data_IF_512076468310
#
_entry.id   IF_512076468310
#
_cell.length_a   1.000
_cell.length_b   1.000
_cell.length_c   1.000
_cell.angle_alpha   90.00
_cell.angle_beta   90.00
_cell.angle_gamma   90.00
#
_symmetry.space_group_name_H-M   'P 1'
#
loop_
_entity.id
_entity.type
_entity.pdbx_description
1 polymer ?
#
# COMPACT_ATOMS: atom_id res chain seq x y z
N UNK A 1 -20.30 -0.06 23.52
CA UNK A 1 -19.24 -0.59 21.88
C UNK A 1 -17.65 0.28 22.43
N UNK A 2 -16.80 -0.68 22.65
CA UNK A 2 -15.62 -0.78 22.75
C UNK A 2 -14.27 0.05 21.96
N UNK A 3 -14.23 0.68 22.19
CA UNK A 3 -13.41 1.86 21.45
C UNK A 3 -11.86 1.18 21.63
N UNK A 4 -11.41 -0.23 20.83
CA UNK A 4 -10.64 -0.98 20.25
C UNK A 4 -9.54 -0.65 19.46
N UNK A 5 -8.76 -0.10 19.40
CA UNK A 5 -7.90 1.02 18.46
C UNK A 5 -7.22 -0.76 17.77
N UNK A 6 -6.84 -1.02 17.14
CA UNK A 6 -5.43 -1.94 16.77
C UNK A 6 -4.54 -1.36 16.56
N UNK A 7 -4.25 -2.47 17.25
CA UNK A 7 -2.24 -2.37 17.69
C UNK A 7 -1.56 -2.32 16.23
N UNK A 8 -0.88 -1.52 16.29
CA UNK A 8 0.40 -1.27 15.04
C UNK A 8 1.78 -1.27 15.38
N UNK A 9 2.29 -1.58 14.11
CA UNK A 9 3.83 -1.90 14.18
C UNK A 9 4.47 -1.11 12.95
N UNK A 10 5.23 -0.35 12.82
CA UNK A 10 5.54 -0.36 11.72
C UNK A 10 7.50 -0.61 11.23
N UNK A 11 7.53 -0.78 9.93
CA UNK A 11 8.77 -1.28 9.64
C UNK A 11 9.23 -0.52 8.54
N UNK A 12 10.43 0.00 9.36
CA UNK A 12 11.24 0.88 8.96
C UNK A 12 12.87 0.56 8.09
N UNK A 13 13.00 0.52 7.41
CA UNK A 13 14.52 0.94 6.66
C UNK A 13 15.59 2.08 6.63
N UNK A 14 16.76 1.72 6.55
CA UNK A 14 17.51 2.96 6.75
C UNK A 14 17.63 3.16 4.71
N UNK A 15 17.09 2.81 4.23
CA UNK A 15 17.43 2.97 2.92
C UNK A 15 16.39 2.19 1.78
N UNK A 16 15.63 2.45 0.53
CA UNK A 16 15.19 2.12 -0.40
C UNK A 16 15.61 0.80 -1.05
N UNK A 17 15.07 -0.35 -1.06
CA UNK A 17 15.78 -1.67 -1.05
C UNK A 17 16.54 -2.58 0.20
N UNK A 18 15.85 -2.18 1.44
CA UNK A 18 16.29 -2.52 2.20
C UNK A 18 15.69 -3.83 2.88
N UNK A 19 14.47 -4.41 2.37
CA UNK A 19 13.66 -5.47 2.31
C UNK A 19 11.94 -5.57 3.17
N UNK A 20 11.86 -3.99 3.58
CA UNK A 20 10.80 -3.85 3.97
C UNK A 20 9.75 -4.70 3.98
N UNK A 21 9.12 -4.43 2.82
CA UNK A 21 8.09 -4.90 2.13
C UNK A 21 8.13 -6.95 2.33
N UNK A 22 9.04 -7.23 2.21
CA UNK A 22 9.14 -8.31 2.16
C UNK A 22 8.86 -9.25 3.68
N UNK A 23 9.57 -8.09 4.79
CA UNK A 23 9.90 -8.08 6.27
C UNK A 23 8.30 -7.85 6.67
N UNK A 24 7.57 -7.11 6.26
CA UNK A 24 6.04 -6.53 6.67
C UNK A 24 5.15 -7.77 6.19
N UNK A 25 5.42 -8.42 5.10
CA UNK A 25 4.64 -9.62 4.38
C UNK A 25 4.72 -10.92 5.28
N UNK A 26 6.17 -11.20 6.32
CA UNK A 26 6.97 -12.04 6.74
C UNK A 26 5.66 -11.87 8.01
N UNK A 27 5.98 -10.94 8.61
CA UNK A 27 5.18 -10.73 9.86
C UNK A 27 3.62 -10.73 9.26
N UNK A 28 3.41 -10.14 8.66
CA UNK A 28 1.88 -10.35 8.55
C UNK A 28 1.33 -11.73 8.26
N UNK A 29 2.13 -13.10 7.77
CA UNK A 29 1.97 -14.25 7.84
C UNK A 29 1.64 -14.60 9.12
N UNK A 30 3.08 -14.67 10.10
CA UNK A 30 3.10 -14.77 11.56
C UNK A 30 2.15 -14.31 12.03
N UNK A 31 1.69 -13.13 12.18
CA UNK A 31 0.44 -12.72 13.01
C UNK A 31 -0.71 -13.15 12.71
N UNK A 32 -1.03 -13.79 11.20
CA UNK A 32 -1.96 -14.14 10.83
C UNK A 32 -2.39 -15.35 11.41
N UNK A 33 -1.05 -16.65 11.27
CA UNK A 33 -0.92 -17.93 11.34
C UNK A 33 -1.18 -17.83 13.00
N UNK A 34 -1.05 -16.89 13.81
CA UNK A 34 -0.72 -16.84 15.16
C UNK A 34 -2.44 -16.51 16.04
N UNK A 35 -3.46 -16.16 15.05
CA UNK A 35 -4.56 -15.96 14.74
C UNK A 35 -5.39 -14.64 15.22
N UNK A 36 -3.96 -14.06 15.01
CA UNK A 36 -4.63 -12.38 15.08
C UNK A 36 -5.34 -11.93 13.35
N UNK A 37 -6.19 -10.77 13.45
CA UNK A 37 -6.69 -10.35 12.13
C UNK A 37 -5.78 -8.94 11.68
N UNK A 38 -5.35 -9.07 10.68
CA UNK A 38 -3.89 -8.58 10.26
C UNK A 38 -4.52 -7.87 8.97
N UNK A 39 -3.72 -6.70 9.12
CA UNK A 39 -3.67 -6.10 7.83
C UNK A 39 -2.82 -5.21 7.26
N UNK A 40 -2.34 -5.03 6.19
CA UNK A 40 -1.04 -3.82 5.93
C UNK A 40 -1.60 -2.95 5.65
N UNK A 41 -0.68 -1.89 5.84
CA UNK A 41 -0.85 -0.21 4.94
C UNK A 41 0.52 0.70 4.88
N UNK A 42 0.52 1.32 3.79
CA UNK A 42 1.04 1.94 3.49
C UNK A 42 0.83 3.26 2.86
N UNK A 43 0.69 4.52 3.29
CA UNK A 43 -0.13 5.44 3.26
C UNK A 43 -0.13 6.00 1.34
N UNK A 44 1.41 6.26 1.11
CA UNK A 44 1.77 6.38 -0.30
C UNK A 44 2.69 5.40 -0.47
N UNK A 45 2.80 4.77 -1.99
CA UNK A 45 3.53 3.99 -2.60
C UNK A 45 4.26 4.62 -3.83
N UNK A 46 4.90 4.20 -4.52
CA UNK A 46 5.29 4.54 -5.71
C UNK A 46 5.87 3.16 -6.58
N UNK A 47 5.15 3.33 -7.97
CA UNK A 47 5.07 2.13 -8.05
C UNK A 47 4.96 1.69 -9.75
N UNK A 48 5.99 1.45 -10.48
CA UNK A 48 5.58 1.53 -12.02
C UNK A 48 4.30 0.52 -12.28
N UNK A 49 4.13 -0.72 -11.84
CA UNK A 49 3.48 -1.87 -11.55
C UNK A 49 2.53 -1.78 -10.51
N UNK A 50 0.93 -1.66 -10.86
CA UNK A 50 0.23 -1.89 -9.81
C UNK A 50 -0.67 -3.47 -10.02
N UNK A 51 -1.10 -3.86 -8.60
CA UNK A 51 -2.10 -4.88 -8.50
C UNK A 51 -3.46 -4.39 -8.68
N UNK A 52 -4.20 -5.23 -8.90
CA UNK A 52 -5.50 -5.14 -9.19
C UNK A 52 -6.02 -5.76 -7.81
N UNK A 53 -7.06 -5.02 -7.25
CA UNK A 53 -7.75 -5.62 -6.13
C UNK A 53 -9.02 -6.62 -6.73
N UNK A 54 -10.19 -7.54 -5.75
CA UNK A 54 -11.08 -8.23 -6.55
C UNK A 54 -12.44 -7.77 -6.88
N UNK A 55 -12.75 -5.91 -6.34
CA UNK A 55 -13.21 -4.82 -7.29
C UNK A 55 -12.84 -4.17 -8.70
N UNK A 56 -11.44 -4.46 -8.85
CA UNK A 56 -10.93 -3.78 -9.80
C UNK A 56 -10.38 -2.22 -9.27
N UNK A 57 -9.77 -2.38 -8.47
CA UNK A 57 -9.00 -0.77 -7.80
C UNK A 57 -7.43 -1.16 -7.55
N UNK A 58 -6.72 0.08 -8.23
CA UNK A 58 -5.71 -0.21 -7.86
C UNK A 58 -4.43 -0.55 -7.00
N UNK A 59 -3.87 -1.07 -6.14
CA UNK A 59 -2.73 -0.94 -5.28
C UNK A 59 -1.24 -1.17 -5.63
N UNK A 60 -0.71 -0.82 -4.61
CA UNK A 60 1.31 -1.36 -4.77
C UNK A 60 0.93 -2.93 -4.83
N UNK A 61 2.17 -3.61 -5.91
CA UNK A 61 2.12 -4.55 -5.56
C UNK A 61 2.60 -5.40 -4.72
N UNK A 62 3.19 -4.75 -3.50
CA UNK A 62 3.55 -5.24 -2.34
C UNK A 62 2.51 -5.53 -1.23
N UNK A 63 1.71 -4.04 -0.88
CA UNK A 63 0.54 -4.34 -0.24
C UNK A 63 -0.82 -5.65 -1.07
N UNK A 64 -0.41 -5.86 -1.90
CA UNK A 64 -1.44 -6.72 -2.54
C UNK A 64 -0.69 -8.14 -1.55
N UNK A 65 0.76 -8.16 -2.01
CA UNK A 65 1.26 -9.81 -1.15
C UNK A 65 1.42 -9.82 0.02
N UNK A 66 0.97 -8.19 0.64
CA UNK A 66 0.91 -8.75 2.13
C UNK A 66 -0.60 -8.85 2.74
N UNK A 67 -1.28 -8.61 1.72
CA UNK A 67 -2.60 -8.94 2.20
C UNK A 67 -2.63 -10.51 2.21
N UNK A 68 -2.56 -10.72 0.94
CA UNK A 68 -2.41 -12.16 0.68
C UNK A 68 -1.32 -12.98 1.98
N UNK A 69 -0.43 -12.77 2.34
CA UNK A 69 0.14 -13.16 3.90
C UNK A 69 -0.72 -13.09 4.87
N UNK A 70 -1.27 -12.25 5.31
CA UNK A 70 -2.53 -11.96 5.86
C UNK A 70 -3.57 -13.04 5.60
N UNK A 71 -4.21 -13.35 4.64
CA UNK A 71 -5.15 -14.18 4.07
C UNK A 71 -6.69 -13.25 4.25
N UNK A 72 -6.52 -12.24 3.89
CA UNK A 72 -7.43 -11.45 3.28
C UNK A 72 -7.22 -10.16 2.17
N UNK A 73 -8.65 -10.09 1.57
CA UNK A 73 -8.30 -9.68 -0.01
C UNK A 73 -7.86 -7.92 0.11
N UNK A 74 -7.21 -7.73 -0.87
CA UNK A 74 -6.17 -6.39 -0.87
C UNK A 74 -7.72 -5.75 -1.12
N UNK A 75 -7.43 -3.86 -0.47
CA UNK A 75 -8.27 -3.30 -0.78
C UNK A 75 -7.48 -2.20 -0.42
N UNK A 76 -8.32 -0.92 -1.66
CA UNK A 76 -7.82 0.55 -1.20
C UNK A 76 -6.90 1.20 -0.66
N UNK A 77 -7.91 0.79 0.53
CA UNK A 77 -7.77 1.66 1.63
C UNK A 77 -6.06 1.21 2.20
N UNK A 78 -5.49 0.01 2.09
CA UNK A 78 -4.24 -0.41 2.35
C UNK A 78 -2.90 0.36 1.74
N UNK A 79 -3.50 0.67 0.71
CA UNK A 79 -2.91 2.05 0.20
C UNK A 79 -3.36 3.11 -0.72
N UNK A 80 -3.99 4.13 0.44
CA UNK A 80 -4.90 5.07 -0.28
C UNK A 80 -4.39 5.52 -1.55
N UNK A 81 -2.60 6.04 -1.54
CA UNK A 81 -2.12 6.43 -2.43
C UNK A 81 -0.81 6.30 -3.17
N UNK A 82 -1.52 6.19 -4.36
CA UNK A 82 -0.17 5.13 -5.87
C UNK A 82 0.00 6.25 -6.15
N UNK A 83 1.69 6.80 -6.61
CA UNK A 83 2.13 7.44 -7.42
C UNK A 83 2.31 6.28 -8.62
N UNK A 84 2.24 6.52 -10.12
CA UNK A 84 2.94 5.49 -11.21
C UNK A 84 3.47 6.35 -11.83
N UNK A 85 4.97 6.17 -11.83
CA UNK A 85 5.20 7.78 -12.89
C UNK A 85 5.32 7.09 -14.65
N UNK A 86 5.58 8.25 -14.85
CA UNK A 86 4.79 8.43 -16.47
C UNK A 86 6.24 8.63 -17.62
N UNK A 87 6.23 8.08 -18.53
CA UNK A 87 7.12 8.67 -19.48
C UNK A 87 7.65 10.03 -19.47
N UNK A 88 6.56 10.88 -19.54
CA UNK A 88 6.81 12.61 -18.94
C UNK A 88 7.26 13.31 -17.90
N UNK A 89 7.38 14.56 -17.53
CA UNK A 89 7.98 14.69 -16.48
C UNK A 89 6.57 14.63 -15.27
N UNK A 90 6.60 13.90 -14.72
CA UNK A 90 5.34 13.50 -13.39
C UNK A 90 4.59 12.29 -13.04
N UNK A 91 3.78 12.00 -12.90
CA UNK A 91 3.06 10.51 -12.08
C UNK A 91 1.68 10.62 -12.47
N UNK A 92 1.09 9.04 -12.35
CA UNK A 92 -0.04 9.36 -12.70
C UNK A 92 -0.74 8.69 -11.05
N UNK A 93 -1.60 9.56 -10.39
CA UNK A 93 -2.15 9.52 -9.31
C UNK A 93 -2.89 8.63 -9.58
N UNK A 94 -3.14 7.84 -8.30
CA UNK A 94 -4.13 7.32 -8.24
C UNK A 94 -4.62 7.05 -6.83
N UNK A 95 -5.47 7.72 -6.52
CA UNK A 95 -7.00 7.97 -4.73
C UNK A 95 -7.32 6.73 -4.67
N UNK A 96 -7.28 6.09 -3.62
CA UNK A 96 -8.20 4.81 -3.22
C UNK A 96 -8.40 3.93 -4.18
N UNK A 97 -7.88 3.45 -4.93
CA UNK A 97 -7.58 2.26 -6.05
C UNK A 97 -8.23 3.05 -7.88
N UNK A 98 -8.09 4.38 -7.82
CA UNK A 98 -8.77 5.49 -8.90
C UNK A 98 -8.17 6.23 -9.43
N UNK A 99 -7.55 6.43 -10.91
CA UNK A 99 -6.56 7.47 -11.43
C UNK A 99 -7.60 8.92 -10.86
N UNK A 100 -6.60 9.73 -10.98
CA UNK A 100 -7.36 11.30 -10.54
C UNK A 100 -6.78 11.73 -11.20
N UNK A 101 -5.31 11.88 -11.77
CA UNK A 101 -4.67 12.93 -12.66
C UNK A 101 -3.53 12.20 -12.91
N UNK A 102 -2.88 13.09 -14.03
CA UNK A 102 -1.21 12.87 -13.80
C UNK A 102 -1.19 14.47 -13.71
N UNK A 103 0.15 14.32 -12.96
CA UNK A 103 0.62 15.33 -11.99
C UNK A 103 2.32 15.67 -11.70
N UNK A 104 2.89 16.62 -12.04
CA UNK A 104 4.27 17.43 -11.97
C UNK A 104 4.53 16.70 -10.21
N UNK A 105 5.60 16.46 -9.68
CA UNK A 105 6.03 15.97 -8.58
C UNK A 105 5.22 17.46 -7.53
N UNK A 106 5.87 18.77 -8.44
CA UNK A 106 5.67 19.80 -7.30
C UNK A 106 3.81 20.52 -6.87
N UNK A 107 2.83 19.19 -7.90
CA UNK A 107 1.46 19.57 -7.76
C UNK A 107 1.43 18.73 -7.39
N UNK A 108 1.67 17.28 -7.03
CA UNK A 108 1.44 16.41 -6.25
C UNK A 108 1.08 16.73 -4.53
N UNK A 109 2.24 17.34 -4.44
CA UNK A 109 2.25 18.10 -2.86
C UNK A 109 1.85 19.05 -2.50
N UNK A 110 0.73 19.79 -3.20
CA UNK A 110 -0.03 20.42 -3.43
C UNK A 110 -1.46 19.78 -3.13
N UNK A 111 -1.72 18.59 -4.07
CA UNK A 111 -3.01 17.99 -4.03
C UNK A 111 -3.12 16.92 -2.50
N UNK A 112 -1.91 16.84 -2.26
CA UNK A 112 -2.15 15.63 -1.16
C UNK A 112 -2.44 16.55 -0.20
#
# INVERSE_FOLDING_TARGET
MTNKRAKAIMVQGTMSGAGKSLIAAGLCRIFAQDGLAVAPFKSQNMSLNSAVTPHGFEIGRAQALQAQACGIPAEPAMNPILLKPTTDVGSQVVVMGKPVANMAARDYFKYK
#
